data_IF_776004604535
#
_entry.id   IF_776004604535
#
_cell.length_a   1.000
_cell.length_b   1.000
_cell.length_c   1.000
_cell.angle_alpha   90.00
_cell.angle_beta   90.00
_cell.angle_gamma   90.00
#
_symmetry.space_group_name_H-M   'P 1'
#
loop_
_entity.id
_entity.type
_entity.pdbx_description
1 polymer ?
#
# COMPACT_ATOMS: atom_id res chain seq x y z
N UNK A 1 -17.48 11.69 14.86
CA UNK A 1 -18.08 10.75 14.23
C UNK A 1 -16.62 10.27 13.21
N UNK A 2 -16.50 9.31 13.34
CA UNK A 2 -15.16 8.07 13.73
C UNK A 2 -14.45 8.61 13.09
N UNK A 3 -12.93 9.29 13.24
CA UNK A 3 -11.96 10.02 12.73
C UNK A 3 -11.04 9.05 13.28
N UNK A 4 -10.49 7.61 12.29
CA UNK A 4 -9.72 6.77 12.58
C UNK A 4 -9.58 5.75 11.42
N UNK A 5 -10.73 5.48 10.62
CA UNK A 5 -10.54 4.19 10.05
C UNK A 5 -9.85 4.32 9.13
N UNK A 6 -9.29 3.02 8.51
CA UNK A 6 -8.34 2.53 7.11
C UNK A 6 -9.29 2.27 6.06
N UNK A 7 -8.96 3.15 5.08
CA UNK A 7 -9.57 2.34 3.68
C UNK A 7 -8.60 1.95 2.75
N UNK A 8 -9.67 0.99 2.46
CA UNK A 8 -8.65 -0.48 1.52
C UNK A 8 -9.63 0.05 0.03
N UNK A 9 -8.69 0.05 -0.87
CA UNK A 9 -9.63 0.28 -2.34
C UNK A 9 -8.65 -0.65 -2.92
N UNK A 10 -9.53 -1.44 -3.49
CA UNK A 10 -8.94 -2.67 -4.60
C UNK A 10 -9.35 -1.94 -6.16
N UNK A 11 -8.46 -2.38 -7.21
CA UNK A 11 -8.93 -1.82 -8.41
C UNK A 11 -8.85 -0.29 -8.66
N UNK A 12 -7.84 0.73 -7.50
CA UNK A 12 -7.49 1.68 -7.23
C UNK A 12 -7.02 2.54 -8.89
N UNK A 13 -6.36 2.07 -9.57
CA UNK A 13 -6.16 2.26 -10.77
C UNK A 13 -7.31 2.79 -11.68
N UNK A 14 -8.66 2.32 -11.11
CA UNK A 14 -9.83 2.75 -12.35
C UNK A 14 -10.30 4.16 -11.35
N UNK A 15 -9.76 4.31 -10.66
CA UNK A 15 -10.36 6.45 -9.98
C UNK A 15 -9.58 6.77 -9.53
N UNK A 16 -8.06 7.05 -10.23
CA UNK A 16 -6.84 7.49 -9.75
C UNK A 16 -6.98 9.17 -9.57
N UNK A 17 -7.77 9.94 -10.09
CA UNK A 17 -8.11 11.09 -9.77
C UNK A 17 -9.21 11.90 -9.04
N UNK A 18 -9.89 10.30 -8.20
CA UNK A 18 -10.13 10.24 -7.20
C UNK A 18 -9.53 10.20 -5.62
N UNK A 19 -8.74 9.40 -6.03
CA UNK A 19 -7.78 9.19 -4.56
C UNK A 19 -7.09 10.18 -4.28
N UNK A 20 -6.75 10.24 -2.73
CA UNK A 20 -6.06 11.00 -1.91
C UNK A 20 -4.48 11.46 -2.54
N UNK A 21 -4.25 13.22 -2.26
CA UNK A 21 -2.73 12.99 -3.15
C UNK A 21 -1.67 12.32 -2.09
N UNK A 22 -2.31 11.72 -0.93
CA UNK A 22 -1.56 10.73 -0.12
C UNK A 22 -1.79 9.54 0.46
N UNK A 23 -1.43 8.10 0.08
CA UNK A 23 -1.99 7.29 0.84
C UNK A 23 -1.03 6.32 0.30
N UNK A 24 -0.68 4.44 0.50
CA UNK A 24 0.00 3.74 0.56
C UNK A 24 -0.52 3.00 -0.60
N UNK A 25 0.39 2.76 -1.56
CA UNK A 25 0.34 1.95 -2.89
C UNK A 25 0.26 0.79 -2.28
N UNK A 26 -0.39 -0.37 -2.40
CA UNK A 26 0.12 -1.91 -2.27
C UNK A 26 -0.29 -2.47 -3.87
N UNK A 27 1.67 -3.40 -4.31
CA UNK A 27 1.20 -3.62 -5.76
C UNK A 27 0.99 -5.09 -5.54
N UNK A 28 0.73 -6.10 -6.12
CA UNK A 28 0.49 -7.73 -5.45
C UNK A 28 1.12 -8.11 -6.93
N UNK A 29 1.79 -8.68 -7.52
CA UNK A 29 2.69 -9.26 -8.56
C UNK A 29 2.98 -10.37 -8.41
N UNK A 30 1.96 -11.33 -9.58
CA UNK A 30 2.61 -13.28 -9.73
C UNK A 30 3.89 -12.82 -9.84
N UNK A 31 4.84 -14.10 -9.25
CA UNK A 31 6.08 -14.34 -9.82
C UNK A 31 6.65 -15.89 -9.91
N UNK A 32 7.71 -15.89 -11.08
CA UNK A 32 7.40 -17.50 -11.34
C UNK A 32 6.83 -18.33 -11.76
N UNK A 33 6.27 -19.77 -11.97
CA UNK A 33 5.71 -20.52 -12.51
C UNK A 33 4.55 -21.17 -11.36
N UNK A 34 5.30 -20.97 -10.14
CA UNK A 34 4.35 -21.06 -8.94
C UNK A 34 2.71 -20.16 -9.18
N UNK A 35 1.79 -21.44 -8.52
CA UNK A 35 0.67 -20.52 -8.16
C UNK A 35 -0.24 -19.66 -7.36
N UNK A 36 0.99 -19.71 -6.34
CA UNK A 36 0.85 -18.69 -5.26
C UNK A 36 1.77 -18.15 -4.63
N UNK A 37 3.05 -18.01 -5.37
CA UNK A 37 4.35 -17.15 -5.25
C UNK A 37 3.79 -15.95 -5.80
N UNK A 38 4.17 -14.44 -4.88
CA UNK A 38 3.58 -13.35 -4.71
C UNK A 38 4.73 -12.57 -4.76
N UNK A 39 5.25 -11.20 -5.26
CA UNK A 39 5.77 -10.10 -4.85
C UNK A 39 5.19 -9.46 -4.21
N UNK A 40 5.17 -8.69 -3.34
CA UNK A 40 4.14 -7.47 -2.75
C UNK A 40 5.03 -6.39 -2.39
N UNK A 41 4.95 -5.05 -3.24
CA UNK A 41 5.29 -3.87 -3.09
C UNK A 41 4.46 -2.94 -2.20
N UNK A 42 5.04 -2.78 -0.85
CA UNK A 42 4.72 -1.21 -0.68
C UNK A 42 5.18 -0.43 -0.82
N UNK A 43 4.46 0.81 -1.77
CA UNK A 43 4.72 2.30 -2.06
C UNK A 43 4.24 3.35 -1.71
N UNK A 44 4.85 4.07 -0.75
CA UNK A 44 4.52 5.11 0.00
C UNK A 44 4.40 6.48 -1.00
N UNK A 45 3.22 6.82 -0.87
CA UNK A 45 3.13 8.11 -1.57
C UNK A 45 2.75 9.24 -0.45
N UNK A 46 3.48 10.48 -0.38
CA UNK A 46 3.66 11.11 0.84
C UNK A 46 4.41 10.96 1.70
N UNK A 47 4.86 11.76 3.00
CA UNK A 47 5.44 11.94 3.52
C UNK A 47 4.88 10.88 5.00
N UNK A 48 3.70 10.51 5.32
CA UNK A 48 2.95 10.29 6.31
C UNK A 48 3.71 8.95 6.29
N UNK A 49 3.27 8.24 4.62
CA UNK A 49 3.39 6.69 4.26
C UNK A 49 4.55 6.56 4.13
N UNK A 50 5.60 7.34 3.95
CA UNK A 50 7.60 6.96 4.08
C UNK A 50 7.70 6.41 5.47
N UNK A 51 7.11 7.69 5.99
CA UNK A 51 7.16 7.61 7.65
C UNK A 51 6.68 6.69 8.32
N UNK A 52 5.35 5.70 7.50
CA UNK A 52 4.70 4.44 8.03
C UNK A 52 5.96 3.68 7.74
N UNK A 53 6.13 3.28 6.70
CA UNK A 53 6.96 2.36 6.13
C UNK A 53 8.22 1.94 7.20
N UNK A 54 8.94 3.18 7.34
CA UNK A 54 10.70 3.35 8.22
C UNK A 54 9.96 2.24 9.07
N UNK A 55 8.64 2.84 9.93
CA UNK A 55 8.44 2.31 11.30
C UNK A 55 8.33 0.59 11.39
N UNK A 56 7.65 0.28 9.90
CA UNK A 56 7.76 -0.86 9.60
C UNK A 56 8.47 -1.68 9.79
N UNK A 57 9.14 -1.40 9.09
CA UNK A 57 10.80 -2.05 9.04
C UNK A 57 11.48 -2.01 10.31
N UNK A 58 11.93 -0.84 10.88
CA UNK A 58 12.43 -1.10 12.34
C UNK A 58 11.17 -2.06 13.11
N UNK A 59 10.41 -2.61 12.84
CA UNK A 59 9.48 -3.23 14.11
C UNK A 59 9.82 -4.71 14.00
N UNK A 60 10.34 -4.75 12.40
CA UNK A 60 10.99 -6.47 11.92
C UNK A 60 12.35 -6.80 11.77
N UNK A 61 12.75 -6.00 13.00
CA UNK A 61 14.30 -6.64 13.15
C UNK A 61 13.89 -6.87 14.94
#
# INVERSE_FOLDING_TARGET
FYAGGVCVVEWAQYIEEELPSTFLKIQIDRVGDGESERVIRLVPHGKEYEEFINKLEETDE
#
